data_IF_356002115231
#
_entry.id   IF_356002115231
#
_cell.length_a   1.000
_cell.length_b   1.000
_cell.length_c   1.000
_cell.angle_alpha   90.00
_cell.angle_beta   90.00
_cell.angle_gamma   90.00
#
_symmetry.space_group_name_H-M   'P 1'
#
loop_
_entity.id
_entity.type
_entity.pdbx_description
1 polymer ?
#
# COMPACT_ATOMS: atom_id res chain seq x y z
N UNK A 1 -6.00 -21.16 5.36
CA UNK A 1 -6.51 -21.54 5.03
C UNK A 1 -6.47 -22.01 3.23
N UNK A 2 -6.01 -23.00 2.53
CA UNK A 2 -5.76 -23.34 1.39
C UNK A 2 -7.08 -23.04 0.55
N UNK A 3 -6.80 -22.40 -0.51
CA UNK A 3 -7.98 -22.49 -1.87
C UNK A 3 -8.67 -23.86 -2.20
N UNK A 4 -9.73 -23.83 -2.48
CA UNK A 4 -10.37 -24.98 -2.74
C UNK A 4 -11.76 -24.42 -4.22
N UNK A 5 -11.73 -25.85 -4.77
CA UNK A 5 -12.60 -24.90 -6.06
C UNK A 5 -14.23 -25.03 -4.91
N UNK A 6 -14.72 -25.90 -4.17
CA UNK A 6 -15.86 -25.23 -3.49
C UNK A 6 -15.66 -23.75 -2.97
N UNK A 7 -14.90 -23.15 -2.73
CA UNK A 7 -14.30 -21.65 -2.08
C UNK A 7 -14.50 -20.82 -3.15
N UNK A 8 -14.39 -20.64 -4.27
CA UNK A 8 -14.22 -20.37 -5.75
C UNK A 8 -15.90 -19.98 -6.12
N UNK A 9 -16.29 -21.65 -6.16
CA UNK A 9 -17.78 -21.77 -6.98
C UNK A 9 -18.82 -21.21 -6.06
N UNK A 10 -18.88 -21.13 -4.64
CA UNK A 10 -19.59 -20.87 -3.80
C UNK A 10 -19.46 -19.12 -3.47
N UNK A 11 -18.12 -18.60 -3.89
CA UNK A 11 -18.05 -17.35 -3.32
C UNK A 11 -19.21 -16.26 -3.58
N UNK A 12 -19.88 -15.72 -2.60
CA UNK A 12 -21.16 -14.49 -2.97
C UNK A 12 -20.46 -13.97 -3.88
N UNK A 13 -21.60 -13.46 -5.03
CA UNK A 13 -21.25 -13.07 -5.88
C UNK A 13 -22.53 -11.48 -6.13
N UNK A 14 -21.58 -10.31 -6.25
CA UNK A 14 -22.57 -8.94 -6.48
C UNK A 14 -22.70 -8.41 -7.85
N UNK A 15 -23.53 -7.53 -8.22
CA UNK A 15 -23.81 -7.12 -9.43
C UNK A 15 -23.74 -5.52 -8.97
N UNK A 16 -22.63 -4.79 -9.49
CA UNK A 16 -22.59 -3.49 -9.48
C UNK A 16 -23.21 -2.79 -10.37
N UNK A 17 -23.92 -1.55 -10.47
CA UNK A 17 -24.39 -1.07 -11.17
C UNK A 17 -23.88 0.78 -11.57
N UNK A 18 -22.87 0.88 -12.48
CA UNK A 18 -22.45 1.66 -12.79
C UNK A 18 -23.42 3.07 -13.37
N UNK A 19 -24.22 3.68 -12.28
CA UNK A 19 -25.19 5.04 -13.13
C UNK A 19 -24.82 5.86 -13.93
N UNK A 20 -23.91 5.54 -14.73
CA UNK A 20 -23.59 6.35 -15.96
C UNK A 20 -24.24 6.32 -17.14
N UNK A 21 -25.59 5.87 -17.32
CA UNK A 21 -26.37 5.52 -18.07
C UNK A 21 -25.96 4.76 -19.32
N UNK A 22 -25.12 3.71 -19.59
CA UNK A 22 -24.66 2.68 -20.08
C UNK A 22 -24.98 1.31 -19.05
N UNK A 23 -25.76 0.63 -19.39
CA UNK A 23 -26.07 -0.65 -18.86
C UNK A 23 -25.03 -1.72 -18.86
N UNK A 24 -23.81 -1.08 -18.21
CA UNK A 24 -22.49 -1.91 -17.47
C UNK A 24 -22.24 -2.43 -15.95
N UNK A 25 -23.19 -3.32 -16.10
CA UNK A 25 -23.59 -4.00 -14.70
C UNK A 25 -22.07 -5.18 -14.45
N UNK A 26 -21.32 -4.78 -13.72
CA UNK A 26 -20.10 -4.92 -13.30
C UNK A 26 -20.60 -5.95 -12.15
N UNK A 27 -19.77 -7.40 -12.41
CA UNK A 27 -19.84 -8.70 -11.41
C UNK A 27 -18.73 -8.86 -10.35
N UNK A 28 -19.04 -8.60 -9.10
CA UNK A 28 -18.06 -8.39 -8.14
C UNK A 28 -17.84 -9.83 -7.68
N UNK A 29 -17.03 -10.67 -7.47
CA UNK A 29 -16.52 -11.87 -6.70
C UNK A 29 -15.90 -11.45 -5.47
N UNK A 30 -16.38 -12.66 -4.22
CA UNK A 30 -16.27 -11.68 -3.16
C UNK A 30 -15.49 -13.15 -2.36
N UNK A 31 -14.20 -12.93 -1.86
CA UNK A 31 -13.19 -13.96 -1.46
C UNK A 31 -12.51 -13.58 -0.30
N UNK A 32 -12.83 -12.27 0.52
CA UNK A 32 -12.28 -12.04 1.76
C UNK A 32 -12.43 -11.90 2.88
N UNK A 33 -11.28 -11.89 4.02
CA UNK A 33 -12.03 -12.59 5.10
C UNK A 33 -12.42 -14.04 5.05
N UNK A 34 -11.20 -14.91 4.47
CA UNK A 34 -11.11 -16.02 4.49
C UNK A 34 -10.05 -17.09 4.88
N UNK A 35 -9.29 -16.35 5.56
CA UNK A 35 -7.50 -16.68 5.64
C UNK A 35 -7.06 -17.18 4.77
N UNK A 36 -6.84 -16.94 3.28
CA UNK A 36 -6.46 -17.27 2.06
C UNK A 36 -5.26 -17.41 1.94
N UNK A 37 -4.60 -18.60 1.96
CA UNK A 37 -3.38 -18.29 1.79
C UNK A 37 -2.60 -18.98 0.58
N UNK A 38 -1.44 -18.30 -0.06
CA UNK A 38 -0.79 -18.75 -0.91
C UNK A 38 -0.66 -20.16 -1.11
N UNK A 39 -0.74 -20.95 -2.31
CA UNK A 39 -0.36 -22.27 -2.35
C UNK A 39 -0.09 -22.53 -4.19
N UNK A 40 1.01 -22.85 -3.97
CA UNK A 40 1.53 -23.07 -5.71
C UNK A 40 0.62 -24.15 -6.70
N UNK A 41 -0.33 -25.16 -5.75
CA UNK A 41 -0.96 -25.80 -6.79
C UNK A 41 -2.41 -26.13 -6.09
N UNK A 42 -3.02 -25.80 -5.13
CA UNK A 42 -4.10 -25.43 -5.11
C UNK A 42 -4.68 -24.26 -5.46
N UNK A 43 -4.27 -23.42 -5.12
CA UNK A 43 -4.81 -21.68 -6.17
C UNK A 43 -4.91 -21.62 -6.88
N UNK A 44 -3.94 -22.04 -7.95
CA UNK A 44 -3.78 -22.24 -9.86
C UNK A 44 -5.28 -22.89 -9.81
N UNK A 45 -5.20 -24.39 -9.50
CA UNK A 45 -5.98 -24.70 -9.64
C UNK A 45 -7.60 -24.81 -9.58
N UNK A 46 -7.78 -24.00 -8.14
CA UNK A 46 -9.19 -23.40 -7.71
C UNK A 46 -9.20 -22.02 -8.37
N UNK A 47 -8.78 -21.41 -9.05
CA UNK A 47 -9.06 -19.94 -9.79
C UNK A 47 -9.62 -20.43 -10.95
N UNK A 48 -9.33 -21.47 -11.19
CA UNK A 48 -9.86 -21.57 -12.77
C UNK A 48 -11.19 -21.79 -12.59
N UNK A 49 -12.15 -22.08 -11.61
CA UNK A 49 -13.03 -22.58 -11.56
C UNK A 49 -14.12 -20.74 -11.16
N UNK A 50 -13.37 -20.01 -11.40
CA UNK A 50 -13.99 -18.50 -11.12
C UNK A 50 -14.76 -18.72 -12.25
N UNK A 51 -16.05 -17.78 -11.80
CA UNK A 51 -16.99 -17.55 -12.84
C UNK A 51 -16.92 -16.73 -14.14
N UNK A 52 -16.97 -16.77 -15.23
CA UNK A 52 -17.11 -15.51 -15.96
C UNK A 52 -18.39 -15.14 -16.79
N UNK A 53 -18.53 -13.80 -16.60
CA UNK A 53 -17.74 -12.61 -16.62
C UNK A 53 -17.24 -12.67 -15.10
N UNK A 54 -16.28 -12.13 -14.72
CA UNK A 54 -15.98 -11.89 -13.19
C UNK A 54 -15.15 -10.32 -13.26
N UNK A 55 -16.10 -9.25 -13.25
CA UNK A 55 -15.15 -7.72 -13.31
C UNK A 55 -14.78 -7.28 -12.23
N UNK A 56 -14.86 -7.82 -10.87
CA UNK A 56 -14.04 -7.26 -9.64
C UNK A 56 -14.27 -8.71 -9.04
N UNK A 57 -12.64 -8.70 -8.53
CA UNK A 57 -12.00 -9.58 -7.92
C UNK A 57 -11.64 -9.01 -6.33
N UNK A 58 -12.37 -9.26 -5.15
CA UNK A 58 -12.12 -9.04 -4.23
C UNK A 58 -11.59 -10.07 -2.96
N UNK A 59 -10.52 -10.10 -3.11
CA UNK A 59 -9.23 -10.69 -1.98
C UNK A 59 -8.86 -10.20 -0.74
N UNK A 60 -9.53 -8.83 -0.89
CA UNK A 60 -8.93 -8.36 0.85
C UNK A 60 -9.15 -9.02 1.98
N UNK A 61 -8.12 -8.92 3.16
CA UNK A 61 -7.87 -9.33 4.20
C UNK A 61 -7.85 -10.74 4.19
N UNK A 62 -7.36 -11.49 3.58
CA UNK A 62 -6.69 -12.77 3.56
C UNK A 62 -4.41 -12.86 4.04
N UNK A 63 -4.30 -14.40 3.54
CA UNK A 63 -2.80 -14.40 3.99
C UNK A 63 -2.24 -14.69 3.16
N UNK A 64 -2.61 -13.73 1.82
CA UNK A 64 -1.78 -13.68 0.75
C UNK A 64 -0.02 -13.51 0.69
N UNK A 65 0.42 -14.15 0.26
CA UNK A 65 1.71 -13.79 0.28
C UNK A 65 2.31 -13.19 -1.36
N UNK A 66 1.74 -13.99 -2.20
CA UNK A 66 1.86 -13.05 -3.29
C UNK A 66 1.03 -12.99 -3.79
N UNK A 67 0.96 -12.34 -5.36
CA UNK A 67 0.11 -11.83 -6.46
C UNK A 67 -0.64 -13.40 -7.34
N UNK A 68 -2.16 -13.66 -6.98
CA UNK A 68 -2.34 -14.94 -8.01
C UNK A 68 -2.21 -14.62 -9.12
N UNK A 69 -1.92 -15.60 -10.00
CA UNK A 69 -1.78 -15.69 -11.45
C UNK A 69 -3.11 -15.36 -11.85
N UNK A 70 -3.44 -14.66 -12.84
CA UNK A 70 -4.76 -14.15 -13.73
C UNK A 70 -4.59 -13.37 -14.46
N UNK A 71 -3.07 -13.76 -15.28
CA UNK A 71 -2.73 -13.38 -16.43
C UNK A 71 -3.72 -13.66 -17.43
N UNK A 72 -4.18 -15.25 -17.54
CA UNK A 72 -5.32 -15.10 -18.69
C UNK A 72 -6.76 -14.85 -18.21
N UNK A 73 -7.17 -14.02 -17.76
CA UNK A 73 -8.75 -13.27 -17.60
C UNK A 73 -8.05 -11.73 -18.18
N UNK A 74 -9.05 -11.63 -18.79
CA UNK A 74 -9.20 -10.93 -19.88
C UNK A 74 -10.60 -9.92 -19.37
N UNK A 75 -11.37 -10.44 -18.70
CA UNK A 75 -13.07 -9.69 -18.29
C UNK A 75 -12.24 -9.05 -16.54
N UNK A 76 -11.52 -9.23 -15.80
CA UNK A 76 -11.42 -8.63 -14.52
C UNK A 76 -10.27 -7.32 -14.47
N UNK A 77 -11.34 -6.06 -14.58
CA UNK A 77 -10.97 -4.78 -14.38
C UNK A 77 -9.97 -4.21 -13.33
N UNK A 78 -10.82 -5.13 -12.04
CA UNK A 78 -10.05 -4.27 -10.72
C UNK A 78 -9.92 -5.67 -9.19
N UNK A 79 -8.89 -5.49 -8.85
CA UNK A 79 -8.27 -6.24 -8.53
C UNK A 79 -8.19 -6.09 -6.48
N UNK A 80 -8.76 -6.56 -6.02
CA UNK A 80 -8.65 -6.03 -4.69
C UNK A 80 -7.77 -7.01 -3.41
N UNK A 81 -6.61 -6.50 -3.29
CA UNK A 81 -5.33 -7.40 -2.56
C UNK A 81 -5.04 -6.66 -1.20
N UNK A 82 -6.13 -5.50 -0.85
CA UNK A 82 -5.63 -5.03 0.14
C UNK A 82 -5.94 -6.19 1.72
N UNK A 83 -4.77 -5.53 3.21
CA UNK A 83 -4.89 -6.71 3.93
C UNK A 83 -4.70 -7.77 3.48
N UNK A 84 -3.28 -7.96 2.83
CA UNK A 84 -2.30 -8.88 2.54
C UNK A 84 -1.07 -8.93 3.51
N UNK A 85 -0.63 -10.53 3.04
CA UNK A 85 1.14 -10.78 3.15
C UNK A 85 1.71 -10.38 1.94
N UNK A 86 1.79 -10.08 0.77
CA UNK A 86 2.41 -9.80 -0.42
C UNK A 86 3.58 -8.85 -0.19
N UNK A 87 4.85 -9.67 -0.62
CA UNK A 87 5.84 -8.77 -0.14
C UNK A 87 6.49 -8.35 -1.88
N UNK A 88 6.31 -9.32 -2.95
CA UNK A 88 6.28 -8.94 -3.92
C UNK A 88 5.52 -8.46 -5.02
N UNK A 89 5.66 -7.65 -6.04
CA UNK A 89 4.48 -7.56 -7.01
C UNK A 89 4.99 -7.97 -8.56
N UNK A 90 4.47 -8.77 -9.03
CA UNK A 90 4.93 -9.11 -10.58
C UNK A 90 4.19 -9.24 -11.30
N UNK A 91 4.07 -8.01 -11.83
CA UNK A 91 3.14 -7.35 -13.13
C UNK A 91 2.34 -8.44 -14.45
N UNK A 92 3.05 -9.34 -14.23
CA UNK A 92 2.77 -10.23 -15.42
C UNK A 92 1.49 -11.10 -15.11
N UNK A 93 1.34 -11.30 -13.99
CA UNK A 93 0.38 -12.31 -13.02
C UNK A 93 -0.88 -11.46 -12.72
N UNK A 94 -1.00 -10.31 -13.14
CA UNK A 94 -2.23 -9.04 -13.29
C UNK A 94 -3.04 -9.53 -14.70
N UNK A 95 -4.17 -9.60 -14.21
CA UNK A 95 -5.41 -9.51 -15.30
C UNK A 95 -4.80 -8.37 -16.59
N UNK A 96 -5.27 -9.10 -17.48
CA UNK A 96 -4.86 -8.46 -19.29
C UNK A 96 -5.54 -6.51 -19.03
N UNK A 97 -6.36 -7.42 -18.50
CA UNK A 97 -7.40 -5.35 -18.74
C UNK A 97 -7.37 -4.62 -17.72
N UNK A 98 -6.70 -5.39 -16.19
CA UNK A 98 -6.69 -4.43 -14.94
C UNK A 98 -6.38 -2.98 -15.64
N UNK A 99 -7.52 -2.19 -14.46
CA UNK A 99 -7.53 -0.70 -14.55
C UNK A 99 -7.46 -0.53 -13.19
N UNK A 100 -8.03 -1.28 -12.13
CA UNK A 100 -7.51 -0.51 -10.80
C UNK A 100 -7.06 -2.18 -9.86
N UNK A 101 -5.91 -1.41 -8.99
CA UNK A 101 -5.13 -2.54 -8.38
C UNK A 101 -4.90 -1.62 -6.74
N UNK A 102 -5.62 -2.59 -5.95
CA UNK A 102 -5.19 -2.13 -4.36
C UNK A 102 -4.74 -3.21 -4.02
N UNK A 103 -3.41 -2.37 -3.20
CA UNK A 103 -2.57 -3.78 -2.40
C UNK A 103 -2.02 -2.62 -1.18
N UNK A 104 -3.03 -1.96 -0.50
CA UNK A 104 -3.14 -1.37 0.55
C UNK A 104 -2.59 -2.17 1.51
N UNK A 105 -2.15 -2.07 2.80
CA UNK A 105 -1.63 -3.03 3.96
C UNK A 105 -1.30 -3.84 3.70
N UNK A 106 -0.19 -3.74 3.09
CA UNK A 106 0.45 -4.96 2.51
C UNK A 106 2.22 -5.47 3.07
N UNK A 107 3.08 -6.38 2.81
CA UNK A 107 4.17 -6.33 3.23
C UNK A 107 5.43 -6.36 2.19
N UNK A 108 5.16 -5.35 1.27
CA UNK A 108 5.72 -4.47 0.36
C UNK A 108 7.04 -3.13 0.62
N UNK A 109 8.35 -3.61 0.81
CA UNK A 109 8.97 -2.71 2.08
C UNK A 109 10.06 -1.76 0.99
N UNK A 110 10.81 -2.64 0.05
CA UNK A 110 11.83 -1.94 -0.59
C UNK A 110 11.02 -1.44 -2.16
N UNK A 111 11.81 -0.77 -2.67
CA UNK A 111 11.80 -0.69 -4.48
C UNK A 111 11.99 -2.03 -5.20
N UNK A 112 12.74 -3.23 -5.21
CA UNK A 112 12.67 -4.19 -5.33
C UNK A 112 12.09 -4.95 -5.91
N UNK A 113 10.98 -5.12 -4.24
CA UNK A 113 9.52 -5.87 -4.71
C UNK A 113 8.99 -5.40 -5.18
N UNK A 114 8.91 -3.97 -6.03
CA UNK A 114 7.81 -3.04 -6.74
C UNK A 114 8.56 -3.23 -8.74
N UNK A 115 9.82 -3.68 -8.14
CA UNK A 115 10.63 -3.90 -9.69
C UNK A 115 10.27 -4.59 -11.11
N UNK A 116 9.01 -5.70 -10.55
CA UNK A 116 8.56 -6.34 -11.76
C UNK A 116 6.97 -5.71 -12.35
N UNK A 117 6.71 -4.70 -11.65
CA UNK A 117 5.13 -4.17 -11.43
C UNK A 117 5.39 -3.10 -12.91
N UNK A 118 6.74 -3.26 -13.18
CA UNK A 118 7.22 -2.50 -15.04
C UNK A 118 6.07 -3.19 -16.25
N UNK A 119 6.36 -4.75 -15.62
CA UNK A 119 5.41 -5.53 -16.49
C UNK A 119 3.79 -5.33 -16.50
N UNK A 120 3.04 -4.61 -15.89
CA UNK A 120 2.01 -4.57 -15.75
C UNK A 120 1.33 -4.42 -16.81
N UNK A 121 0.14 -4.86 -16.99
CA UNK A 121 -0.65 -3.93 -18.28
C UNK A 121 -0.87 -2.61 -18.65
N UNK A 122 -0.52 -2.66 -19.77
CA UNK A 122 -1.16 -0.81 -19.71
C UNK A 122 -2.06 -0.32 -20.05
N UNK A 123 -3.01 -1.29 -19.49
CA UNK A 123 -4.52 -1.02 -18.71
C UNK A 123 -4.49 -0.50 -17.44
N UNK A 124 -3.40 -0.86 -16.50
CA UNK A 124 -3.64 -0.05 -15.26
C UNK A 124 -3.70 1.21 -15.19
N UNK A 125 -4.51 1.52 -14.66
CA UNK A 125 -4.83 3.09 -13.90
C UNK A 125 -4.11 4.02 -12.92
N UNK A 126 -4.97 3.09 -11.81
CA UNK A 126 -5.10 3.45 -10.71
C UNK A 126 -4.51 2.09 -9.71
N UNK A 127 -3.76 2.60 -8.70
CA UNK A 127 -2.45 1.88 -8.22
C UNK A 127 -2.92 2.52 -6.70
N UNK A 128 -3.13 1.19 -5.34
CA UNK A 128 -2.98 1.84 -4.33
C UNK A 128 -1.81 0.75 -3.10
N UNK A 129 -1.21 1.53 -2.73
CA UNK A 129 0.11 0.98 -2.31
C UNK A 129 0.53 1.44 -0.94
N UNK A 130 -0.64 2.45 0.00
CA UNK A 130 -0.88 2.90 1.21
C UNK A 130 -1.66 1.69 2.18
N UNK A 131 -0.14 2.15 3.20
CA UNK A 131 0.02 1.47 4.65
C UNK A 131 1.07 0.11 4.00
N UNK A 132 1.87 0.20 3.23
CA UNK A 132 3.46 -0.45 2.64
C UNK A 132 4.13 0.33 3.45
N UNK A 133 5.52 -0.41 3.60
CA UNK A 133 6.87 -0.05 3.89
C UNK A 133 7.32 1.04 2.88
N UNK A 134 7.44 0.46 1.55
CA UNK A 134 7.78 1.37 0.19
C UNK A 134 7.01 2.94 0.44
N UNK A 135 5.87 2.82 0.79
CA UNK A 135 5.56 4.36 0.56
C UNK A 135 6.66 5.35 1.61
N UNK A 136 6.82 5.26 2.18
CA UNK A 136 7.66 5.93 3.43
C UNK A 136 9.21 5.90 2.88
N UNK A 137 9.80 5.98 1.68
CA UNK A 137 11.37 5.81 1.19
C UNK A 137 10.61 6.98 0.34
N UNK A 138 12.46 7.75 0.41
CA UNK A 138 12.28 8.79 -0.55
C UNK A 138 12.41 8.95 -1.84
N UNK A 139 10.99 9.80 -2.69
CA UNK A 139 11.14 9.35 -3.92
C UNK A 139 10.41 8.51 -4.53
N UNK A 140 9.42 8.12 -3.41
CA UNK A 140 8.49 6.95 -3.75
C UNK A 140 7.68 7.11 -5.11
N UNK A 141 6.89 8.12 -5.09
CA UNK A 141 6.15 8.52 -6.09
C UNK A 141 6.86 8.34 -7.31
N UNK A 142 8.22 9.15 -7.57
CA UNK A 142 8.73 9.08 -8.97
C UNK A 142 8.90 7.76 -9.19
N UNK A 143 9.67 7.10 -8.11
CA UNK A 143 9.74 5.68 -8.48
C UNK A 143 8.76 4.89 -9.35
N UNK A 144 7.83 4.72 -8.49
CA UNK A 144 6.36 3.90 -9.04
C UNK A 144 6.30 4.58 -10.32
N UNK A 145 6.18 5.76 -10.70
CA UNK A 145 5.52 6.54 -11.88
C UNK A 145 6.79 6.26 -12.42
N UNK A 146 7.68 6.15 -12.61
CA UNK A 146 9.39 5.14 -13.41
C UNK A 146 8.40 3.82 -14.00
N UNK A 147 8.23 3.06 -12.87
CA UNK A 147 7.73 1.37 -12.83
C UNK A 147 6.37 1.84 -13.99
N UNK A 148 5.73 2.40 -13.95
CA UNK A 148 4.11 2.44 -14.69
C UNK A 148 4.21 3.43 -15.02
N UNK A 149 4.91 3.99 -16.07
CA UNK A 149 4.10 5.87 -16.32
C UNK A 149 3.05 6.03 -16.89
N UNK A 150 1.94 5.21 -16.98
CA UNK A 150 0.61 5.28 -17.52
C UNK A 150 -0.24 5.07 -16.54
N UNK A 151 0.02 5.86 -15.08
CA UNK A 151 -0.85 5.69 -13.99
C UNK A 151 -1.58 6.87 -14.38
N UNK A 152 -3.10 6.84 -13.84
CA UNK A 152 -3.56 8.09 -13.28
C UNK A 152 -4.07 8.33 -12.11
N UNK A 153 -3.53 7.52 -11.36
CA UNK A 153 -4.09 7.75 -9.94
C UNK A 153 -3.16 6.75 -9.10
N UNK A 154 -2.05 7.19 -8.40
CA UNK A 154 -1.17 6.34 -7.02
C UNK A 154 -1.88 7.37 -5.49
N UNK A 155 -2.21 5.95 -4.71
CA UNK A 155 -2.69 6.52 -3.68
C UNK A 155 -3.43 7.64 -3.32
N UNK A 156 -4.66 7.26 -4.23
CA UNK A 156 -5.61 8.26 -4.18
C UNK A 156 -5.71 9.88 -4.85
N UNK A 157 -4.30 10.14 -5.62
CA UNK A 157 -4.01 11.39 -5.53
C UNK A 157 -4.03 10.92 -7.27
N UNK A 158 -4.01 12.15 -8.31
CA UNK A 158 -3.73 12.08 -9.85
C UNK A 158 -2.70 12.64 -9.80
N UNK A 159 -2.08 12.04 -10.78
CA UNK A 159 -1.06 11.77 -11.17
C UNK A 159 -0.71 13.43 -12.40
N UNK A 160 0.37 13.76 -11.78
CA UNK A 160 0.66 15.45 -12.60
C UNK A 160 1.39 15.15 -13.94
N UNK A 161 1.46 16.11 -14.55
CA UNK A 161 2.30 16.00 -15.63
C UNK A 161 4.01 16.13 -15.60
N UNK A 162 4.23 16.69 -14.22
CA UNK A 162 5.09 17.49 -13.60
C UNK A 162 5.98 16.46 -13.15
N UNK A 163 5.11 15.70 -12.08
CA UNK A 163 5.61 14.17 -11.39
C UNK A 163 6.13 13.38 -12.37
N UNK A 164 5.35 13.17 -13.65
CA UNK A 164 5.75 12.43 -14.72
C UNK A 164 7.18 13.14 -14.90
N UNK A 165 7.20 13.99 -15.41
CA UNK A 165 8.70 14.63 -16.08
C UNK A 165 10.07 14.34 -15.26
N UNK A 166 9.05 14.17 -13.49
CA UNK A 166 10.17 14.19 -12.23
C UNK A 166 10.92 12.73 -12.49
N UNK A 167 9.68 11.75 -12.44
CA UNK A 167 10.29 10.60 -12.77
C UNK A 167 10.99 10.47 -14.04
N UNK A 168 10.98 10.86 -15.57
CA UNK A 168 11.57 10.25 -15.87
C UNK A 168 13.00 11.21 -15.78
N UNK A 169 13.26 11.98 -15.69
CA UNK A 169 14.68 12.61 -14.99
C UNK A 169 15.27 12.22 -14.06
N UNK A 170 14.76 11.41 -12.99
CA UNK A 170 15.82 10.90 -12.26
C UNK A 170 16.29 9.76 -12.69
N UNK A 171 18.00 9.87 -11.89
CA UNK A 171 19.29 9.07 -12.67
C UNK A 171 18.44 7.34 -11.94
N UNK A 172 18.58 6.16 -12.66
CA UNK A 172 18.68 5.36 -12.49
C UNK A 172 19.89 4.81 -11.19
N UNK A 173 19.31 4.48 -10.17
CA UNK A 173 20.08 4.17 -8.87
C UNK A 173 20.37 2.88 -9.51
N UNK A 174 21.63 2.84 -10.04
CA UNK A 174 22.00 1.15 -9.83
C UNK A 174 21.52 0.40 -8.75
N UNK A 175 21.45 -0.64 -8.33
CA UNK A 175 21.02 -1.36 -7.63
C UNK A 175 21.87 -1.47 -6.26
N UNK A 176 21.44 -1.25 -4.84
CA UNK A 176 22.61 -0.96 -4.08
C UNK A 176 21.66 0.12 -2.90
N UNK A 177 21.59 -1.01 -1.79
CA UNK A 177 21.16 -0.31 0.11
C UNK A 177 22.08 0.93 0.35
N UNK A 178 21.20 1.72 0.32
CA UNK A 178 21.38 3.05 1.07
C UNK A 178 20.67 3.50 1.39
N UNK A 179 20.16 2.91 2.78
CA UNK A 179 19.17 3.83 4.03
C UNK A 179 20.64 5.16 4.39
N UNK A 180 19.97 6.12 2.97
CA UNK A 180 20.62 7.35 3.51
C UNK A 180 19.36 8.50 4.60
N UNK A 181 20.34 9.20 5.39
CA UNK A 181 19.62 10.26 6.30
C UNK A 181 18.37 10.60 5.81
N UNK A 182 17.22 10.46 5.43
CA UNK A 182 16.07 11.22 5.57
C UNK A 182 16.31 12.90 5.36
N UNK A 183 16.74 13.28 4.63
CA UNK A 183 16.65 15.00 4.85
C UNK A 183 15.46 15.07 3.97
N UNK A 184 14.33 15.69 5.16
CA UNK A 184 13.01 16.37 4.84
C UNK A 184 13.33 17.71 3.82
N UNK A 185 13.24 18.01 3.15
CA UNK A 185 12.78 19.84 2.40
C UNK A 185 11.69 19.34 1.67
N UNK A 186 10.78 19.35 2.53
CA UNK A 186 9.32 19.21 2.40
C UNK A 186 8.53 20.91 1.91
N UNK A 187 8.39 20.60 0.33
CA UNK A 187 7.46 21.90 -0.01
C UNK A 187 6.50 21.63 0.10
N UNK A 188 5.73 22.58 0.88
CA UNK A 188 4.52 22.52 1.61
C UNK A 188 3.31 22.94 0.60
N UNK A 189 2.48 22.24 0.02
CA UNK A 189 1.01 22.51 0.20
C UNK A 189 0.12 21.89 0.16
N UNK A 190 -0.75 22.30 1.47
CA UNK A 190 -1.92 22.12 1.36
C UNK A 190 -2.89 21.23 2.55
N UNK A 191 -3.20 21.48 4.01
CA UNK A 191 -3.70 21.16 5.05
C UNK A 191 -3.29 19.94 5.77
N UNK A 192 -2.22 20.20 6.38
CA UNK A 192 -1.73 19.16 7.38
C UNK A 192 -2.13 19.57 8.84
N UNK A 193 -2.68 18.39 9.24
CA UNK A 193 -3.09 18.46 10.78
C UNK A 193 -1.30 18.93 11.34
N UNK A 194 -1.88 20.42 11.98
CA UNK A 194 -0.69 20.94 12.39
C UNK A 194 -0.59 20.39 14.18
N UNK A 195 -1.06 19.26 14.69
CA UNK A 195 -0.93 18.89 15.85
C UNK A 195 0.12 18.38 15.60
N UNK A 196 0.23 17.10 15.13
CA UNK A 196 1.36 15.75 14.25
C UNK A 196 2.65 16.49 14.63
N UNK A 197 2.37 17.64 13.46
CA UNK A 197 3.34 18.55 12.98
C UNK A 197 4.39 19.12 14.00
N UNK A 198 3.82 20.09 14.83
CA UNK A 198 3.94 20.09 16.63
C UNK A 198 5.04 19.14 17.27
N UNK A 199 3.97 17.97 17.49
CA UNK A 199 4.53 17.02 18.50
C UNK A 199 5.66 16.01 17.67
N UNK A 200 5.83 16.05 16.54
CA UNK A 200 7.25 15.54 15.84
C UNK A 200 8.00 16.86 15.91
N UNK A 201 8.03 17.61 15.94
CA UNK A 201 8.81 19.09 16.58
C UNK A 201 9.52 18.93 17.74
N UNK A 202 8.54 18.98 18.61
CA UNK A 202 8.52 19.16 20.36
C UNK A 202 9.63 17.80 20.65
N UNK A 203 9.32 16.53 20.58
CA UNK A 203 10.08 15.34 20.12
C UNK A 203 11.86 15.51 19.35
N UNK A 204 11.34 16.19 19.04
CA UNK A 204 13.31 16.12 17.76
C UNK A 204 13.71 17.15 18.19
N UNK A 205 13.43 18.32 19.19
CA UNK A 205 14.17 19.23 19.59
C UNK A 205 14.46 18.88 21.15
N UNK A 206 14.11 17.78 21.60
CA UNK A 206 14.84 17.47 23.34
C UNK A 206 15.88 16.76 22.77
N UNK A 207 16.83 17.37 23.26
CA UNK A 207 18.26 17.26 23.28
C UNK A 207 18.43 15.89 24.57
N UNK A 208 19.66 14.99 24.01
CA UNK A 208 19.68 14.40 24.47
C UNK A 208 20.16 14.80 25.98
N UNK A 209 20.81 15.78 26.29
CA UNK A 209 20.76 16.33 27.43
C UNK A 209 19.69 16.89 28.31
N UNK A 210 18.45 17.18 28.10
CA UNK A 210 17.12 18.05 28.28
C UNK A 210 16.47 16.53 28.90
N UNK A 211 16.81 15.30 27.92
CA UNK A 211 16.30 14.63 28.65
C UNK A 211 16.60 13.22 29.78
N UNK A 212 17.93 13.76 29.41
CA UNK A 212 19.05 13.02 30.44
C UNK A 212 18.29 14.11 32.25
N UNK A 213 18.73 15.40 31.95
CA UNK A 213 17.86 16.44 33.57
C UNK A 213 16.59 15.81 33.35
N UNK A 214 15.35 15.57 32.83
CA UNK A 214 14.30 14.99 33.38
C UNK A 214 14.29 13.53 33.92
N UNK A 215 14.91 12.95 33.37
CA UNK A 215 15.16 11.33 34.30
C UNK A 215 15.49 11.82 35.36
N UNK A 216 16.93 12.78 35.51
CA UNK A 216 17.18 12.70 37.13
C UNK A 216 16.34 13.62 37.81
N UNK A 217 15.66 14.48 37.45
CA UNK A 217 14.34 15.07 37.78
C UNK A 217 13.45 14.36 38.80
N UNK A 218 13.01 13.18 37.69
CA UNK A 218 11.75 12.28 37.81
C UNK A 218 12.91 11.35 38.84
N UNK A 219 13.95 10.71 39.11
CA UNK A 219 14.24 9.91 39.72
C UNK A 219 14.53 10.63 41.43
N UNK A 220 14.45 11.74 41.73
CA UNK A 220 14.37 12.81 42.60
C UNK A 220 12.90 13.05 43.33
N UNK A 221 12.23 13.04 42.43
CA UNK A 221 11.00 13.43 42.66
C UNK A 221 9.80 12.65 44.07
N UNK A 222 9.34 13.27 44.68
CA UNK A 222 8.88 13.08 45.86
C UNK A 222 7.16 12.98 45.96
N UNK A 223 6.94 13.76 44.79
CA UNK A 223 5.44 13.81 45.16
C UNK A 223 4.58 13.29 43.45
N UNK A 224 4.01 12.53 43.65
CA UNK A 224 2.84 11.87 42.67
C UNK A 224 2.85 12.88 41.63
N UNK A 225 2.39 14.18 42.02
CA UNK A 225 1.71 14.51 40.76
C UNK A 225 3.23 15.32 40.03
N UNK A 226 3.91 15.49 40.83
CA UNK A 226 5.32 16.13 39.46
C UNK A 226 5.67 14.95 39.06
N UNK A 227 5.65 13.83 39.58
CA UNK A 227 6.03 12.41 38.32
C UNK A 227 5.22 12.34 37.42
N UNK A 228 4.15 12.34 37.58
CA UNK A 228 2.80 12.38 36.43
C UNK A 228 3.16 13.22 34.95
N UNK A 229 3.78 15.21 36.06
CA UNK A 229 4.29 15.60 35.38
C UNK A 229 5.67 15.48 34.65
N UNK A 230 6.72 15.16 34.92
CA UNK A 230 7.43 14.77 34.56
C UNK A 230 7.52 13.84 33.45
N UNK A 231 6.51 12.62 33.90
CA UNK A 231 6.50 11.16 32.86
C UNK A 231 5.78 12.23 31.15
N UNK A 232 5.14 12.76 31.62
CA UNK A 232 4.14 13.33 30.66
C UNK A 232 5.02 14.10 29.67
N UNK A 233 5.73 14.94 30.12
CA UNK A 233 7.20 15.92 29.42
C UNK A 233 8.18 14.81 28.81
N UNK A 234 8.72 13.91 29.33
CA UNK A 234 9.11 12.93 28.75
C UNK A 234 8.16 11.79 28.01
N UNK A 235 7.18 12.16 27.65
CA UNK A 235 6.75 11.06 26.93
C UNK A 235 6.18 11.69 25.27
N UNK A 236 6.20 13.19 25.82
CA UNK A 236 5.91 13.92 24.27
C UNK A 236 4.69 14.50 24.69
N UNK A 237 3.59 14.16 25.49
CA UNK A 237 2.30 15.04 25.98
C UNK A 237 2.62 16.22 25.97
N UNK A 238 1.63 17.08 25.61
CA UNK A 238 1.31 18.70 25.83
C UNK A 238 0.11 18.67 26.47
#
# INVERSE_FOLDING_TARGET
MKFTPSIVIDAPQYYVDHFNGKYNVDKCVILRDLQLETDSESMPSSLKHLTKPTHILDLTNNDLIMIPDLSRRDDIHTLLLGRNNIVEVDGRLLPMNVQNLTLSNNSIRRFEDLQRLRRAPRTLKNLTLIGNQVCHLANYREHVLRLVPHLETLDFQSVTAEERKSAMSFPRQADGDTLGPVNTAIKDNGSRDKTMEIMNLVVSKMTVERRNELKKQLAEATSLEEIARLEKLLSGGV
#
